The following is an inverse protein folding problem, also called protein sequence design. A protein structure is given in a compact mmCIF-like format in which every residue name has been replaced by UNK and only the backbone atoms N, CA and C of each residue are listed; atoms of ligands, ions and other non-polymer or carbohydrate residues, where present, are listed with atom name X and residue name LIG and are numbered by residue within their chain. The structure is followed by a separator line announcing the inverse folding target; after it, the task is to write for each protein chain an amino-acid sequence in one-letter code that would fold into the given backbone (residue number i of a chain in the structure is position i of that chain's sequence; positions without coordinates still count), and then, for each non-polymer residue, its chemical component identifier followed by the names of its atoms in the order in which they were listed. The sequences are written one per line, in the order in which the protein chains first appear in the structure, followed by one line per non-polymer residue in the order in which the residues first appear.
data_IF_381605658391
#
_entry.id   IF_381605658391
#
_cell.length_a   1.000
_cell.length_b   1.000
_cell.length_c   1.000
_cell.angle_alpha   90.00
_cell.angle_beta   90.00
_cell.angle_gamma   90.00
#
_symmetry.space_group_name_H-M   'P 1'
#
loop_
_entity.id
_entity.type
_entity.pdbx_description
1 polymer ?
#
# COMPACT_ATOMS: atom_id res chain seq x y z
N UNK A 1 0.41 -0.54 -11.03
CA UNK A 1 1.96 0.53 -11.37
C UNK A 1 1.69 1.48 -13.01
N UNK A 2 2.73 0.03 -13.36
CA UNK A 2 3.14 0.08 -14.80
C UNK A 2 2.27 0.66 -15.87
N UNK A 3 0.57 -0.40 -15.65
CA UNK A 3 -0.48 0.13 -16.63
C UNK A 3 -1.45 1.33 -16.46
N UNK A 4 -1.11 1.72 -15.15
CA UNK A 4 -2.16 2.32 -14.80
C UNK A 4 -3.48 2.10 -13.86
N UNK A 5 -2.95 1.13 -13.83
CA UNK A 5 -3.89 0.02 -12.77
C UNK A 5 -3.95 0.27 -11.35
N UNK A 6 -4.32 0.07 -10.16
CA UNK A 6 -4.04 0.07 -8.91
C UNK A 6 -3.77 -1.21 -7.87
N UNK A 7 -2.77 -1.41 -6.99
CA UNK A 7 -2.58 -2.47 -6.45
C UNK A 7 -3.25 -1.93 -5.11
N UNK A 8 -3.12 -3.03 -4.04
CA UNK A 8 -3.80 -3.09 -2.65
C UNK A 8 -3.01 -4.17 -2.04
N UNK A 9 -2.05 -3.75 -0.72
CA UNK A 9 -1.14 -4.00 -0.19
C UNK A 9 -1.70 -5.27 0.97
N UNK A 10 -2.95 -5.46 1.28
CA UNK A 10 -3.31 -6.32 1.97
C UNK A 10 -3.24 -6.13 3.47
N UNK A 11 -3.20 -7.04 4.40
CA UNK A 11 -3.64 -6.58 5.44
C UNK A 11 -1.78 -6.32 6.50
N UNK A 12 -0.76 -6.88 5.98
CA UNK A 12 0.56 -6.92 6.83
C UNK A 12 1.06 -5.68 6.33
N UNK A 13 0.72 -4.66 5.84
CA UNK A 13 1.77 -3.34 6.28
C UNK A 13 2.35 -3.31 4.65
N UNK A 14 3.19 -2.48 4.59
CA UNK A 14 4.15 -2.42 2.85
C UNK A 14 5.81 -2.06 3.39
N UNK A 15 6.61 -2.58 2.83
CA UNK A 15 8.09 -2.24 3.26
C UNK A 15 8.10 -0.99 2.67
N UNK A 16 8.74 0.00 3.39
CA UNK A 16 9.03 1.09 3.11
C UNK A 16 10.03 1.69 1.76
N UNK A 17 11.20 0.85 1.78
CA UNK A 17 11.78 0.55 0.55
C UNK A 17 11.15 0.58 -0.53
N UNK A 18 10.15 -0.12 -1.09
CA UNK A 18 8.90 0.30 -1.94
C UNK A 18 8.15 1.50 -2.42
N UNK A 19 8.10 2.70 -2.06
CA UNK A 19 8.17 3.53 -1.93
C UNK A 19 8.77 5.01 -2.72
N UNK A 20 9.99 4.07 -3.06
CA UNK A 20 11.31 4.77 -3.55
C UNK A 20 10.76 3.91 -5.05
N UNK A 21 10.70 4.96 -5.86
CA UNK A 21 10.80 4.02 -7.95
C UNK A 21 12.36 3.15 -7.42
N UNK A 22 12.01 1.79 -8.55
CA UNK A 22 13.15 2.00 -8.98
C UNK A 22 14.06 2.44 -10.05
N UNK A 23 15.39 2.15 -10.42
CA UNK A 23 15.85 2.58 -11.59
C UNK A 23 15.71 2.45 -12.63
N UNK A 24 14.75 2.26 -13.14
CA UNK A 24 13.88 1.59 -14.38
C UNK A 24 12.68 3.02 -14.58
N UNK A 25 12.39 3.18 -12.95
CA UNK A 25 11.36 4.00 -13.57
C UNK A 25 9.92 3.46 -12.83
N UNK A 26 9.90 2.12 -12.79
CA UNK A 26 8.84 1.34 -12.15
C UNK A 26 8.81 1.61 -10.66
N UNK A 27 7.36 1.82 -9.96
CA UNK A 27 7.13 1.90 -8.83
C UNK A 27 6.37 0.34 -8.45
N UNK A 28 7.26 -0.04 -7.12
CA UNK A 28 6.57 -1.04 -6.11
C UNK A 28 5.68 -0.97 -5.44
N UNK A 29 5.68 0.85 -5.48
CA UNK A 29 4.61 1.05 -3.74
C UNK A 29 2.87 0.49 -4.30
N UNK A 30 2.38 0.06 -3.36
CA UNK A 30 1.00 -0.25 -3.19
C UNK A 30 0.48 0.75 -3.93
N UNK A 31 -1.02 1.15 -4.60
CA UNK A 31 -1.69 2.51 -4.52
C UNK A 31 -2.52 2.55 -3.50
N UNK A 32 -3.21 1.35 -2.97
CA UNK A 32 -4.37 1.54 -2.09
C UNK A 32 -3.59 0.94 -1.01
N UNK A 33 -3.53 1.57 0.05
CA UNK A 33 -3.56 1.14 1.72
C UNK A 33 -4.50 0.24 2.53
N UNK A 34 -4.67 -1.26 2.79
CA UNK A 34 -5.36 -1.17 3.70
C UNK A 34 -4.98 -1.04 5.10
N UNK A 35 -6.22 -1.00 6.10
CA UNK A 35 -6.21 -1.21 7.47
C UNK A 35 -7.12 -2.23 7.64
N UNK A 36 -7.29 -2.69 8.15
CA UNK A 36 -7.82 -3.91 9.16
C UNK A 36 -7.77 -3.74 10.43
N UNK A 37 -8.16 -4.83 11.38
CA UNK A 37 -8.42 -4.99 12.87
C UNK A 37 -7.05 -4.63 13.34
N UNK A 38 -6.11 -6.05 13.00
CA UNK A 38 -4.91 -6.17 13.52
C UNK A 38 -3.93 -4.60 13.08
N UNK A 39 -4.28 -3.48 12.07
CA UNK A 39 -3.09 -2.76 12.28
C UNK A 39 -1.81 -2.99 11.63
N UNK A 40 -1.49 -4.18 11.54
CA UNK A 40 0.44 -4.80 11.04
C UNK A 40 0.56 -4.07 10.01
N UNK A 41 1.49 -3.72 10.21
CA UNK A 41 2.35 -2.25 9.37
C UNK A 41 1.75 -1.23 9.26
N UNK A 42 0.60 -0.54 9.89
CA UNK A 42 -0.29 0.81 9.84
C UNK A 42 0.40 1.76 10.52
N UNK A 43 1.22 2.60 9.77
CA UNK A 43 2.36 4.28 10.10
C UNK A 43 1.78 5.07 9.58
N UNK A 44 2.62 6.12 10.10
CA UNK A 44 1.86 7.23 9.40
C UNK A 44 2.72 7.60 8.40
N UNK A 45 3.75 6.96 8.21
CA UNK A 45 4.83 6.53 6.83
C UNK A 45 4.25 5.82 5.99
N UNK A 46 3.77 4.68 6.16
CA UNK A 46 2.99 4.13 5.46
C UNK A 46 1.03 4.84 4.65
N UNK A 47 0.76 5.47 5.84
CA UNK A 47 -0.35 6.20 5.31
C UNK A 47 -0.53 7.22 4.64
N UNK A 48 0.93 8.23 4.80
CA UNK A 48 0.66 9.01 3.67
C UNK A 48 1.57 8.25 1.98
N UNK A 49 1.85 7.55 2.01
CA UNK A 49 2.09 6.95 0.88
C UNK A 49 1.27 6.15 0.03
N UNK A 50 0.07 6.14 0.48
CA UNK A 50 -1.29 5.86 -0.46
C UNK A 50 -1.97 6.46 -1.20
N UNK A 51 -2.59 6.29 -2.11
CA UNK A 51 -3.02 7.19 -3.25
C UNK A 51 -4.80 7.17 -2.88
N UNK A 52 -4.80 5.59 -2.03
CA UNK A 52 -6.52 5.59 -1.35
C UNK A 52 -6.16 4.94 -0.08
N UNK A 53 -7.56 4.80 0.89
CA UNK A 53 -7.18 4.14 2.01
C UNK A 53 -8.52 2.76 1.91
N UNK A 54 -8.50 1.95 2.25
CA UNK A 54 -9.54 0.86 2.12
C UNK A 54 -9.24 0.74 3.86
N UNK A 55 -10.66 0.61 4.42
CA UNK A 55 -10.88 0.48 5.85
C UNK A 55 -11.52 -0.88 5.52
N UNK A 56 -11.02 -2.30 5.92
CA UNK A 56 -11.46 -3.43 6.27
C UNK A 56 -12.20 -4.09 6.97
N UNK A 57 -13.29 -4.10 6.80
CA UNK A 57 -14.36 -4.84 7.82
C UNK A 57 -14.44 -6.13 7.80
N UNK A 58 -14.79 -6.76 6.97
CA UNK A 58 -14.28 -7.92 6.03
C UNK A 58 -14.14 -8.88 5.27
N UNK A 59 -14.08 -10.02 4.80
CA UNK A 59 -13.69 -10.54 3.63
C UNK A 59 -14.38 -11.93 3.26
N UNK A 60 -14.99 -12.26 2.22
CA UNK A 60 -15.84 -13.72 2.11
C UNK A 60 -14.29 -14.53 1.60
#
# INVERSE_FOLDING_TARGET
NRIGGKSNTGEGGEDPTRFNPLPNGDSMRSAIKQVASGRFGVTSHYLVNADELQIKMAQG
#
